data_IF_948775570130
#
_entry.id   IF_948775570130
#
_cell.length_a   1.000
_cell.length_b   1.000
_cell.length_c   1.000
_cell.angle_alpha   90.00
_cell.angle_beta   90.00
_cell.angle_gamma   90.00
#
_symmetry.space_group_name_H-M   'P 1'
#
loop_
_entity.id
_entity.type
_entity.pdbx_description
1 polymer ?
#
# COMPACT_ATOMS: atom_id res chain seq x y z
N UNK A 1 -22.96 21.34 3.44
CA UNK A 1 -23.75 21.54 4.79
C UNK A 1 -24.26 20.25 4.45
N UNK A 2 -23.80 19.13 4.12
CA UNK A 2 -24.54 17.60 4.10
C UNK A 2 -24.73 16.91 5.63
N UNK A 3 -26.28 16.26 5.31
CA UNK A 3 -26.93 15.96 6.47
C UNK A 3 -26.24 14.48 6.53
N UNK A 4 -25.02 14.43 7.71
CA UNK A 4 -24.66 12.69 8.09
C UNK A 4 -26.11 11.65 7.83
N UNK A 5 -26.12 10.92 7.39
CA UNK A 5 -27.14 10.27 6.79
C UNK A 5 -27.18 8.88 7.61
N UNK A 6 -27.62 8.56 8.55
CA UNK A 6 -27.50 6.93 9.47
C UNK A 6 -28.52 5.94 8.73
N UNK A 7 -27.62 5.23 8.36
CA UNK A 7 -28.23 4.33 7.55
C UNK A 7 -28.26 2.83 8.54
N UNK A 8 -29.31 2.16 8.13
CA UNK A 8 -29.24 0.54 8.62
C UNK A 8 -30.07 0.68 10.08
N UNK A 9 -31.04 -0.41 10.50
CA UNK A 9 -31.80 -0.40 11.78
C UNK A 9 -30.60 -1.20 12.76
N UNK A 10 -30.64 -0.45 14.21
CA UNK A 10 -29.79 -1.51 15.11
C UNK A 10 -30.76 -2.65 15.70
N UNK A 11 -31.48 -3.44 15.20
CA UNK A 11 -32.06 -4.37 15.40
C UNK A 11 -31.89 -5.85 14.77
N UNK A 12 -32.41 -6.81 15.88
CA UNK A 12 -32.15 -7.80 15.10
C UNK A 12 -33.08 -8.51 13.83
N UNK A 13 -32.36 -8.89 13.01
CA UNK A 13 -33.33 -9.12 11.61
C UNK A 13 -32.71 -10.28 11.11
N UNK A 14 -34.03 -11.07 11.34
CA UNK A 14 -33.84 -12.54 11.02
C UNK A 14 -34.51 -13.46 9.78
N UNK A 15 -35.13 -12.29 9.45
CA UNK A 15 -35.91 -12.65 8.05
C UNK A 15 -34.63 -12.44 6.83
N UNK A 16 -34.50 -13.41 5.89
CA UNK A 16 -33.31 -13.59 5.03
C UNK A 16 -33.54 -12.62 3.90
N UNK A 17 -34.59 -12.12 3.80
CA UNK A 17 -35.11 -11.13 2.87
C UNK A 17 -34.70 -10.03 2.83
N UNK A 18 -35.63 -9.47 4.21
CA UNK A 18 -35.37 -8.31 4.72
C UNK A 18 -33.74 -7.92 5.14
N UNK A 19 -32.76 -8.99 5.49
CA UNK A 19 -31.57 -8.70 5.50
C UNK A 19 -30.67 -8.71 4.12
N UNK A 20 -31.09 -9.22 3.30
CA UNK A 20 -30.65 -9.01 2.08
C UNK A 20 -31.00 -7.42 1.40
N UNK A 21 -32.60 -6.79 1.30
CA UNK A 21 -32.38 -5.46 1.37
C UNK A 21 -31.82 -4.77 2.02
N UNK A 22 -31.59 -4.79 3.69
CA UNK A 22 -30.95 -4.16 4.63
C UNK A 22 -29.38 -3.94 4.04
N UNK A 23 -28.59 -5.30 3.80
CA UNK A 23 -27.26 -5.19 3.24
C UNK A 23 -27.19 -4.13 2.22
N UNK A 24 -28.51 -4.68 1.02
CA UNK A 24 -28.67 -3.73 -0.03
C UNK A 24 -28.18 -2.58 -0.22
N UNK A 25 -29.24 -1.79 0.32
CA UNK A 25 -29.18 -0.43 0.85
C UNK A 25 -28.11 0.45 1.66
N UNK A 26 -27.37 -0.60 2.61
CA UNK A 26 -26.50 0.01 3.42
C UNK A 26 -24.94 -0.14 2.57
N UNK A 27 -25.00 -1.11 1.72
CA UNK A 27 -23.83 -1.14 1.05
C UNK A 27 -23.72 -1.28 -0.66
N UNK A 28 -24.29 -2.43 -1.31
CA UNK A 28 -24.39 -2.78 -2.61
C UNK A 28 -25.51 -3.83 -2.82
N UNK A 29 -26.16 -4.02 -3.99
CA UNK A 29 -27.13 -5.18 -4.27
C UNK A 29 -26.23 -6.63 -3.79
N UNK A 30 -27.00 -7.53 -3.30
CA UNK A 30 -26.39 -8.71 -3.00
C UNK A 30 -27.49 -9.91 -2.91
N UNK A 31 -26.76 -11.07 -2.67
CA UNK A 31 -27.24 -12.42 -2.85
C UNK A 31 -27.09 -13.09 -1.92
N UNK A 32 -27.80 -13.15 -0.82
CA UNK A 32 -27.95 -14.04 0.71
C UNK A 32 -28.13 -15.44 0.54
N UNK A 33 -27.67 -15.97 0.95
CA UNK A 33 -27.88 -17.76 1.11
C UNK A 33 -27.56 -18.05 2.31
N UNK A 34 -28.68 -18.68 2.82
CA UNK A 34 -28.32 -19.27 4.03
C UNK A 34 -27.99 -20.34 4.24
N UNK A 35 -26.65 -21.11 4.86
CA UNK A 35 -26.24 -22.03 4.67
C UNK A 35 -26.10 -23.09 5.75
N UNK A 36 -25.68 -24.14 6.00
CA UNK A 36 -26.37 -25.16 7.18
C UNK A 36 -27.54 -25.50 7.43
N UNK A 37 -28.28 -26.38 8.35
CA UNK A 37 -29.04 -27.32 8.80
C UNK A 37 -29.14 -27.08 10.58
N UNK A 38 -30.05 -26.57 11.05
CA UNK A 38 -31.03 -25.63 10.66
C UNK A 38 -30.99 -24.42 10.45
N UNK A 39 -31.47 -23.91 8.63
CA UNK A 39 -30.79 -22.67 8.31
C UNK A 39 -31.57 -21.36 8.62
N UNK A 40 -31.11 -20.81 9.93
CA UNK A 40 -31.02 -19.56 10.39
C UNK A 40 -29.65 -18.64 10.64
N UNK A 41 -30.44 -17.27 10.81
CA UNK A 41 -29.66 -15.81 10.43
C UNK A 41 -30.60 -14.68 11.06
N UNK A 42 -29.38 -14.12 12.24
CA UNK A 42 -29.48 -12.60 12.88
C UNK A 42 -28.53 -11.90 12.70
N UNK A 43 -29.04 -10.87 11.91
CA UNK A 43 -28.23 -10.01 11.76
C UNK A 43 -28.72 -8.79 12.68
N UNK A 44 -27.66 -7.68 12.59
CA UNK A 44 -27.73 -6.36 12.75
C UNK A 44 -26.78 -5.89 12.15
N UNK A 45 -26.87 -4.07 12.05
CA UNK A 45 -26.24 -3.85 11.04
C UNK A 45 -26.92 -2.28 11.37
N UNK A 46 -25.75 -1.33 11.54
CA UNK A 46 -25.82 0.35 11.80
C UNK A 46 -24.53 1.01 10.40
N UNK A 47 -25.35 1.52 9.86
CA UNK A 47 -24.26 2.62 8.87
C UNK A 47 -24.10 4.08 9.28
N UNK A 48 -23.05 4.67 8.96
CA UNK A 48 -23.31 6.35 9.28
C UNK A 48 -21.93 6.48 8.01
N UNK A 49 -22.63 7.93 7.11
CA UNK A 49 -21.98 8.46 6.48
C UNK A 49 -20.70 9.08 6.95
N UNK A 50 -19.50 9.02 6.73
CA UNK A 50 -18.80 10.69 7.35
C UNK A 50 -18.10 11.38 6.00
N UNK A 51 -17.59 12.22 6.07
CA UNK A 51 -17.00 13.30 5.06
C UNK A 51 -16.05 12.41 4.08
N UNK A 52 -15.32 11.73 4.79
CA UNK A 52 -14.09 11.29 3.72
C UNK A 52 -14.38 9.46 3.71
N UNK A 53 -15.32 8.86 4.21
CA UNK A 53 -15.55 7.57 4.66
C UNK A 53 -16.74 6.76 5.50
N UNK A 54 -17.09 6.28 4.68
CA UNK A 54 -18.82 5.02 5.07
C UNK A 54 -18.16 4.22 6.17
N UNK A 55 -18.76 4.66 7.45
CA UNK A 55 -18.61 3.19 8.55
C UNK A 55 -19.93 2.25 8.49
N UNK A 56 -19.69 0.78 8.38
CA UNK A 56 -20.62 0.06 8.67
C UNK A 56 -20.00 -0.86 10.37
N UNK A 57 -21.10 -0.95 11.69
CA UNK A 57 -21.03 -2.33 12.09
C UNK A 57 -21.82 -3.20 11.72
N UNK A 58 -21.44 -4.48 11.72
CA UNK A 58 -22.33 -5.70 11.34
C UNK A 58 -22.26 -6.44 12.26
N UNK A 59 -22.91 -7.44 13.04
CA UNK A 59 -22.82 -8.67 13.50
C UNK A 59 -23.69 -9.37 13.21
N UNK A 60 -23.57 -10.79 12.83
CA UNK A 60 -23.81 -11.88 12.03
C UNK A 60 -23.56 -12.90 12.81
N UNK A 61 -25.07 -13.56 13.24
CA UNK A 61 -24.90 -14.96 14.03
C UNK A 61 -25.90 -15.89 12.79
N UNK A 62 -25.08 -17.29 12.84
CA UNK A 62 -26.00 -18.06 11.86
C UNK A 62 -24.92 -18.54 10.72
N UNK A 63 -25.28 -19.19 9.89
CA UNK A 63 -24.89 -19.61 8.67
C UNK A 63 -25.17 -18.94 7.56
N UNK A 64 -24.45 -18.54 6.83
CA UNK A 64 -25.05 -17.79 5.70
C UNK A 64 -23.72 -17.07 4.31
N UNK A 65 -24.20 -17.44 3.27
CA UNK A 65 -23.02 -16.84 2.36
C UNK A 65 -23.84 -15.52 1.63
N UNK A 66 -22.31 -15.01 1.47
CA UNK A 66 -22.94 -13.15 0.86
C UNK A 66 -22.59 -13.19 -0.15
N UNK A 67 -22.79 -13.20 -1.45
CA UNK A 67 -22.14 -12.68 -2.75
C UNK A 67 -22.36 -11.33 -2.82
N UNK A 68 -21.60 -10.54 -3.04
CA UNK A 68 -21.74 -8.80 -3.65
C UNK A 68 -20.93 -8.48 -4.83
N UNK A 69 -21.62 -8.15 -5.77
CA UNK A 69 -20.99 -7.34 -6.95
C UNK A 69 -20.01 -6.05 -6.21
N UNK A 70 -19.49 -5.34 -7.04
CA UNK A 70 -18.98 -4.29 -6.94
C UNK A 70 -19.54 -3.67 -6.17
N UNK A 71 -19.02 -2.56 -4.92
CA UNK A 71 -19.54 -1.43 -4.50
C UNK A 71 -18.72 -0.87 -5.69
N UNK A 72 -19.35 0.18 -6.48
CA UNK A 72 -18.75 0.70 -7.77
C UNK A 72 -17.50 1.67 -6.76
N UNK A 73 -16.25 1.96 -7.34
CA UNK A 73 -15.76 3.27 -6.93
C UNK A 73 -14.90 3.19 -5.52
N UNK A 74 -15.19 2.56 -4.65
CA UNK A 74 -14.48 2.56 -3.28
C UNK A 74 -13.77 1.06 -3.01
N UNK A 75 -12.67 1.42 -1.97
CA UNK A 75 -11.71 0.30 -1.37
C UNK A 75 -12.80 -0.04 -0.20
N UNK A 76 -12.65 -1.08 0.78
CA UNK A 76 -13.03 -1.06 1.71
C UNK A 76 -12.00 -1.85 2.21
N UNK A 77 -12.08 -1.29 3.96
CA UNK A 77 -11.13 -2.06 5.17
C UNK A 77 -12.15 -2.79 5.56
N UNK A 78 -12.06 -4.23 6.66
CA UNK A 78 -12.82 -5.34 6.90
C UNK A 78 -12.26 -5.47 8.24
N UNK A 79 -12.89 -5.60 9.20
CA UNK A 79 -12.05 -5.85 10.61
C UNK A 79 -12.92 -6.96 11.20
N UNK A 80 -12.74 -8.17 11.59
CA UNK A 80 -13.48 -8.78 12.76
C UNK A 80 -13.29 -8.37 13.87
N UNK A 81 -14.01 -8.21 14.81
CA UNK A 81 -13.82 -7.95 16.74
C UNK A 81 -14.01 -9.18 17.20
N UNK A 82 -14.73 -9.82 16.75
CA UNK A 82 -15.17 -11.64 17.22
C UNK A 82 -15.55 -12.00 15.75
N UNK A 83 -15.46 -14.09 16.06
CA UNK A 83 -15.33 -14.86 14.95
C UNK A 83 -14.50 -14.37 13.96
N UNK A 84 -15.34 -14.56 12.47
CA UNK A 84 -14.38 -13.97 11.18
C UNK A 84 -15.17 -14.45 10.06
N UNK A 85 -14.50 -14.37 9.32
CA UNK A 85 -15.21 -14.19 7.34
C UNK A 85 -14.06 -14.99 6.58
N UNK A 86 -14.37 -15.99 5.91
CA UNK A 86 -13.59 -16.18 4.52
C UNK A 86 -14.24 -15.29 3.42
N UNK A 87 -13.64 -14.67 2.66
CA UNK A 87 -13.70 -13.68 2.00
C UNK A 87 -13.04 -14.29 0.78
N UNK A 88 -13.69 -14.83 -0.69
CA UNK A 88 -13.00 -14.95 -1.53
C UNK A 88 -13.39 -13.97 -2.62
N UNK A 89 -12.21 -13.40 -3.59
CA UNK A 89 -12.53 -13.14 -5.44
C UNK A 89 -11.94 -14.19 -5.68
N UNK A 90 -12.79 -14.21 -7.21
CA UNK A 90 -12.61 -15.68 -8.01
C UNK A 90 -11.09 -16.26 -8.45
N UNK A 91 -10.23 -15.37 -8.10
CA UNK A 91 -8.57 -16.08 -7.97
C UNK A 91 -8.16 -16.39 -7.12
N UNK A 92 -8.51 -15.53 -5.77
CA UNK A 92 -7.74 -15.65 -4.20
C UNK A 92 -8.82 -15.80 -3.13
N UNK A 93 -8.75 -16.50 -2.17
CA UNK A 93 -9.41 -17.06 -0.91
C UNK A 93 -8.43 -16.45 0.16
N UNK A 94 -8.85 -15.60 1.45
CA UNK A 94 -8.13 -15.28 2.81
C UNK A 94 -9.17 -15.47 3.57
N UNK A 95 -8.72 -15.53 4.98
CA UNK A 95 -9.16 -16.03 6.29
C UNK A 95 -9.09 -14.38 7.20
N UNK A 96 -10.02 -14.03 7.64
CA UNK A 96 -10.09 -12.82 8.18
C UNK A 96 -10.61 -12.89 9.61
N UNK A 97 -9.71 -12.94 10.47
CA UNK A 97 -9.81 -12.99 12.06
C UNK A 97 -9.74 -11.94 13.13
N UNK A 98 -10.31 -12.03 14.52
CA UNK A 98 -9.69 -10.49 15.37
C UNK A 98 -8.58 -10.57 15.08
N UNK A 99 -7.42 -11.02 14.38
CA UNK A 99 -6.12 -10.76 14.91
C UNK A 99 -5.67 -10.11 13.26
N UNK A 100 -6.46 -10.23 12.56
CA UNK A 100 -6.03 -9.20 11.21
C UNK A 100 -7.25 -8.34 10.69
N UNK A 101 -6.60 -7.57 9.86
CA UNK A 101 -7.55 -6.74 8.82
C UNK A 101 -7.46 -6.88 7.12
N UNK A 102 -8.45 -6.86 6.30
CA UNK A 102 -8.04 -7.02 5.36
C UNK A 102 -8.42 -5.70 4.69
N UNK A 103 -7.65 -5.59 3.40
CA UNK A 103 -7.91 -4.23 2.40
C UNK A 103 -8.15 -5.12 1.18
N UNK A 104 -9.44 -4.96 0.96
CA UNK A 104 -10.88 -5.14 -0.18
C UNK A 104 -10.15 -4.22 -1.06
N UNK A 105 -9.60 -4.69 -2.62
CA UNK A 105 -9.66 -3.54 -3.58
C UNK A 105 -11.10 -3.25 -4.67
N UNK A 106 -10.97 -2.25 -5.23
CA UNK A 106 -12.32 -2.53 -6.29
C UNK A 106 -12.47 -3.99 -7.27
N UNK A 107 -13.13 -4.46 -6.56
CA UNK A 107 -12.93 -5.89 -7.27
C UNK A 107 -14.43 -6.37 -8.40
N UNK A 108 -14.34 -7.28 -8.74
CA UNK A 108 -15.77 -7.21 -9.66
C UNK A 108 -16.88 -8.51 -8.88
N UNK A 109 -16.66 -8.59 -7.71
CA UNK A 109 -17.45 -9.50 -6.91
C UNK A 109 -16.31 -10.29 -5.91
N UNK A 110 -16.79 -10.32 -4.47
CA UNK A 110 -16.84 -10.60 -3.73
C UNK A 110 -17.68 -11.94 -2.94
N UNK A 111 -17.02 -12.63 -2.75
CA UNK A 111 -18.04 -14.36 -2.00
C UNK A 111 -17.38 -13.82 -0.12
N UNK A 112 -18.34 -13.83 0.60
CA UNK A 112 -18.09 -14.02 1.89
C UNK A 112 -18.62 -15.33 2.48
N UNK A 113 -18.12 -16.28 2.93
CA UNK A 113 -18.51 -17.28 3.68
C UNK A 113 -17.89 -17.83 4.97
N UNK A 114 -18.09 -19.21 5.27
CA UNK A 114 -17.47 -19.72 6.63
C UNK A 114 -17.69 -18.91 7.88
N UNK A 115 -18.70 -17.73 8.44
CA UNK A 115 -18.51 -17.10 9.17
C UNK A 115 -18.46 -17.91 10.59
N UNK A 116 -17.80 -16.88 11.11
CA UNK A 116 -17.55 -17.12 12.73
C UNK A 116 -19.08 -17.29 13.13
N UNK A 117 -19.23 -18.38 14.76
CA UNK A 117 -20.61 -18.61 15.03
C UNK A 117 -21.68 -17.08 15.43
N UNK A 118 -20.61 -16.13 16.02
CA UNK A 118 -21.24 -14.65 16.35
C UNK A 118 -19.94 -13.81 15.98
N UNK A 119 -20.17 -13.60 14.50
CA UNK A 119 -19.28 -12.67 13.78
C UNK A 119 -19.16 -11.12 14.15
N UNK A 120 -19.03 -10.21 14.72
CA UNK A 120 -18.84 -8.80 14.85
C UNK A 120 -17.66 -8.54 13.93
N UNK A 121 -18.08 -7.24 12.98
CA UNK A 121 -17.39 -6.69 12.12
C UNK A 121 -17.52 -5.36 11.80
N UNK A 122 -16.22 -4.46 11.58
CA UNK A 122 -16.48 -3.32 11.46
C UNK A 122 -15.98 -3.14 10.20
N UNK A 123 -16.39 -2.21 8.94
CA UNK A 123 -16.26 -1.59 7.89
C UNK A 123 -15.78 -0.39 7.31
N UNK A 124 -14.80 0.11 7.02
CA UNK A 124 -14.50 1.35 6.14
C UNK A 124 -14.61 1.38 4.85
N UNK A 125 -14.93 2.11 4.30
CA UNK A 125 -15.37 2.18 2.96
C UNK A 125 -14.99 3.86 2.67
N UNK A 126 -13.97 3.80 1.07
CA UNK A 126 -13.24 5.07 1.09
C UNK A 126 -13.45 5.26 -0.29
N UNK A 127 -14.45 6.03 -0.93
CA UNK A 127 -14.55 6.12 -2.24
C UNK A 127 -12.76 6.61 -2.69
N UNK A 128 -13.22 6.20 -4.49
CA UNK A 128 -11.52 5.75 -5.01
C UNK A 128 -11.38 7.39 -5.54
N UNK A 129 -12.26 8.47 -5.56
CA UNK A 129 -12.08 9.35 -5.47
C UNK A 129 -11.32 10.58 -4.42
N UNK A 130 -11.60 9.78 -3.40
CA UNK A 130 -11.31 10.47 -1.80
C UNK A 130 -9.99 9.91 -1.69
N UNK A 131 -9.72 8.40 -2.32
CA UNK A 131 -8.17 8.02 -2.15
C UNK A 131 -7.47 8.30 -2.79
N UNK A 132 -7.59 8.82 -4.24
CA UNK A 132 -7.10 9.44 -5.33
C UNK A 132 -6.53 10.66 -5.20
N UNK A 133 -7.49 11.34 -4.73
CA UNK A 133 -7.26 13.03 -4.16
C UNK A 133 -6.47 13.60 -3.30
N UNK A 134 -6.49 12.56 -1.66
CA UNK A 134 -5.28 12.74 -0.97
C UNK A 134 -3.81 12.08 -0.77
N UNK A 135 -3.81 10.79 -1.79
CA UNK A 135 -3.23 10.45 -2.11
C UNK A 135 -2.84 9.46 -3.67
N UNK A 136 -2.55 10.19 -4.39
CA UNK A 136 -2.65 9.85 -5.98
C UNK A 136 -1.69 8.54 -6.58
N UNK A 137 -0.56 8.83 -5.98
CA UNK A 137 0.49 7.70 -5.87
C UNK A 137 0.03 6.13 -5.51
N UNK A 138 -0.48 6.08 -4.40
CA UNK A 138 -1.12 4.98 -3.21
C UNK A 138 -2.43 4.47 -3.91
N UNK A 139 -3.12 5.50 -4.26
CA UNK A 139 -4.04 5.07 -5.24
C UNK A 139 -3.68 4.10 -6.60
N UNK A 140 -2.78 4.53 -7.11
CA UNK A 140 -2.74 3.35 -8.41
C UNK A 140 -1.76 2.49 -8.13
N UNK A 141 -1.81 1.65 -7.04
CA UNK A 141 -1.19 0.39 -6.82
C UNK A 141 -2.57 -0.37 -6.03
N UNK A 142 -2.88 0.54 -4.99
CA UNK A 142 -4.56 0.04 -4.21
C UNK A 142 -6.10 -0.08 -5.69
N UNK A 143 -6.55 0.70 -6.01
CA UNK A 143 -7.22 0.87 -6.71
C UNK A 143 -7.16 -0.29 -7.90
N UNK A 144 -6.27 -1.10 -8.29
CA UNK A 144 -6.23 -1.55 -9.59
C UNK A 144 -7.06 -2.84 -9.32
N UNK A 145 -8.32 -2.85 -10.73
CA UNK A 145 -8.66 -4.30 -10.60
C UNK A 145 -8.16 -5.39 -10.81
N UNK A 146 -7.08 -5.59 -10.88
CA UNK A 146 -5.85 -6.61 -10.60
C UNK A 146 -5.31 -7.16 -9.27
N UNK A 147 -5.47 -6.00 -8.24
CA UNK A 147 -5.16 -5.69 -6.94
C UNK A 147 -5.45 -7.22 -6.23
N UNK A 148 -5.16 -7.47 -5.28
CA UNK A 148 -5.69 -8.47 -4.41
C UNK A 148 -6.06 -8.07 -3.03
N UNK A 149 -7.21 -8.87 -2.21
CA UNK A 149 -7.29 -8.38 -0.86
C UNK A 149 -6.45 -8.70 -0.23
N UNK A 150 -5.48 -7.78 0.90
CA UNK A 150 -4.35 -7.42 1.61
C UNK A 150 -4.77 -8.00 3.02
N UNK A 151 -4.16 -8.89 3.63
CA UNK A 151 -4.50 -9.43 5.11
C UNK A 151 -3.04 -8.37 5.70
N UNK A 152 -3.44 -7.32 6.60
CA UNK A 152 -2.61 -6.91 7.70
C UNK A 152 -2.45 -7.34 9.18
N UNK A 153 -1.43 -7.90 9.59
CA UNK A 153 -1.35 -8.59 11.06
C UNK A 153 -1.56 -7.01 12.01
N UNK A 154 -2.63 -7.01 12.95
CA UNK A 154 -2.39 -5.98 13.89
C UNK A 154 -1.64 -5.99 15.38
N UNK A 155 -0.29 -7.27 14.80
CA UNK A 155 0.57 -6.95 15.51
C UNK A 155 1.77 -5.87 14.43
N UNK A 156 1.55 -5.58 13.87
CA UNK A 156 1.94 -4.30 13.38
C UNK A 156 1.41 -3.01 13.91
N UNK A 157 1.69 -1.89 13.98
CA UNK A 157 2.04 -0.61 14.84
C UNK A 157 0.80 -0.01 14.12
N UNK A 158 0.99 0.39 13.03
CA UNK A 158 0.14 1.29 11.89
C UNK A 158 -1.15 0.38 11.83
N UNK A 159 -1.45 -1.20 11.76
CA UNK A 159 -2.51 -1.60 11.96
C UNK A 159 -3.40 -1.68 12.89
N UNK A 160 -2.74 -2.01 14.48
CA UNK A 160 -3.05 -2.01 15.68
C UNK A 160 -3.75 -0.26 15.93
N UNK A 161 -3.61 0.93 15.54
CA UNK A 161 -4.03 2.22 15.52
C UNK A 161 -4.93 2.00 14.92
N UNK A 162 -5.48 1.69 13.45
CA UNK A 162 -6.27 1.61 12.18
C UNK A 162 -7.42 0.55 13.16
N UNK A 163 -7.23 -0.43 13.86
CA UNK A 163 -7.99 -1.12 14.47
C UNK A 163 -8.88 -0.06 15.72
N UNK A 164 -8.00 0.49 16.36
CA UNK A 164 -8.54 1.22 17.57
C UNK A 164 -9.41 2.33 16.59
N UNK A 165 -9.00 3.05 16.17
CA UNK A 165 -10.21 3.96 15.31
C UNK A 165 -10.92 3.32 14.69
N UNK A 166 -10.99 2.26 14.33
CA UNK A 166 -11.94 1.50 13.69
C UNK A 166 -13.03 0.95 14.79
N UNK A 167 -12.55 0.61 16.64
CA UNK A 167 -13.51 0.13 17.52
C UNK A 167 -14.31 1.40 17.56
N UNK A 168 -13.40 2.73 17.75
CA UNK A 168 -14.31 4.04 17.94
C UNK A 168 -14.88 3.68 17.37
N UNK A 169 -15.15 4.02 16.15
CA UNK A 169 -15.93 4.41 15.22
C UNK A 169 -17.52 3.42 15.03
N UNK A 170 -17.37 1.89 15.11
CA UNK A 170 -17.97 1.28 15.27
C UNK A 170 -18.62 1.47 16.80
N UNK A 171 -17.89 2.20 17.84
CA UNK A 171 -19.32 2.48 19.29
C UNK A 171 -19.40 3.49 19.26
N UNK A 172 -19.33 4.81 18.32
CA UNK A 172 -19.71 5.71 18.13
C UNK A 172 -20.86 5.93 17.28
N UNK A 173 -21.24 4.70 16.22
CA UNK A 173 -22.22 5.06 15.37
C UNK A 173 -23.30 4.18 15.99
N UNK A 174 -22.88 4.04 17.12
CA UNK A 174 -24.41 2.83 18.01
C UNK A 174 -25.02 4.27 18.34
N UNK A 175 -24.41 5.19 19.00
CA UNK A 175 -24.83 6.38 20.07
C UNK A 175 -25.72 7.24 19.66
N UNK A 176 -26.86 7.61 19.46
CA UNK A 176 -27.75 8.63 19.04
C UNK A 176 -27.36 10.27 19.57
N UNK A 177 -26.21 9.90 20.57
CA UNK A 177 -26.18 11.82 20.56
C UNK A 177 -24.50 11.25 21.23
N UNK A 178 -23.98 11.05 19.63
CA UNK A 178 -22.08 10.33 19.59
C UNK A 178 -21.89 11.75 19.25
N UNK A 179 -20.57 11.69 19.32
CA UNK A 179 -19.73 13.37 18.97
C UNK A 179 -19.46 12.96 17.39
N UNK A 180 -19.70 11.91 16.48
CA UNK A 180 -19.80 12.19 15.58
C UNK A 180 -21.25 12.67 14.68
N UNK A 181 -22.34 13.14 15.66
CA UNK A 181 -22.72 13.84 15.21
C UNK A 181 -22.88 15.97 15.46
N UNK A 182 -21.71 16.01 15.14
CA UNK A 182 -20.94 17.08 15.21
C UNK A 182 -20.10 17.45 13.95
N UNK A 183 -20.43 18.23 13.00
CA UNK A 183 -20.04 17.70 11.49
C UNK A 183 -18.63 18.47 11.99
N UNK A 184 -17.73 19.49 12.60
CA UNK A 184 -16.72 19.64 12.44
C UNK A 184 -15.45 17.87 13.30
N UNK A 185 -16.28 17.41 14.46
CA UNK A 185 -15.92 16.29 15.19
C UNK A 185 -15.90 15.13 13.92
N UNK A 186 -16.92 15.15 13.20
CA UNK A 186 -17.06 13.80 12.26
C UNK A 186 -16.23 14.07 11.07
N UNK A 187 -15.42 15.78 10.99
CA UNK A 187 -14.34 16.06 9.57
C UNK A 187 -13.07 15.36 10.25
N UNK A 188 -12.42 15.38 11.61
CA UNK A 188 -11.47 15.44 12.11
C UNK A 188 -11.19 13.84 12.06
N UNK A 189 -12.27 13.42 12.55
CA UNK A 189 -12.60 11.64 12.86
C UNK A 189 -12.40 10.97 11.53
N UNK A 190 -13.01 11.42 10.12
CA UNK A 190 -12.85 10.96 9.28
C UNK A 190 -11.53 11.01 8.52
N UNK A 191 -11.06 12.11 8.67
CA UNK A 191 -9.66 12.09 8.46
C UNK A 191 -8.73 11.08 9.31
N UNK A 192 -8.55 11.03 10.60
CA UNK A 192 -7.86 10.05 11.41
C UNK A 192 -7.93 9.13 10.84
N UNK A 193 -9.45 9.08 9.72
CA UNK A 193 -9.44 7.17 9.57
C UNK A 193 -8.34 6.91 7.87
N UNK A 194 -9.03 7.97 7.36
CA UNK A 194 -8.35 7.89 6.40
C UNK A 194 -7.15 7.89 6.53
N UNK A 195 -6.15 8.46 7.44
CA UNK A 195 -4.68 8.64 7.50
C UNK A 195 -4.33 6.89 7.93
N UNK A 196 -5.07 6.48 8.69
CA UNK A 196 -4.81 5.68 9.16
C UNK A 196 -4.68 4.35 8.55
N UNK A 197 -5.96 4.17 7.88
CA UNK A 197 -6.40 3.16 6.67
C UNK A 197 -4.84 3.01 5.86
N UNK A 198 -4.51 4.83 5.37
CA UNK A 198 -3.42 4.47 4.68
C UNK A 198 -2.09 4.12 5.18
N UNK A 199 -1.92 4.67 6.38
CA UNK A 199 -0.79 3.87 7.02
C UNK A 199 -0.65 2.70 7.11
N UNK A 200 -1.73 1.91 7.56
CA UNK A 200 -2.12 0.46 7.44
C UNK A 200 -1.69 -0.39 6.16
N UNK A 201 -2.55 0.14 5.03
CA UNK A 201 -1.98 -0.08 3.78
C UNK A 201 -1.21 -0.25 3.22
N UNK A 202 -0.07 0.75 3.62
CA UNK A 202 1.47 1.05 2.99
C UNK A 202 2.47 -0.06 3.38
N UNK A 203 2.32 -0.97 4.08
CA UNK A 203 3.46 -1.82 4.97
C UNK A 203 2.95 -3.64 4.83
N UNK A 204 2.99 -3.73 3.69
CA UNK A 204 4.08 -4.76 3.29
C UNK A 204 5.65 -5.18 2.99
N UNK A 205 5.83 -3.48 2.70
CA UNK A 205 7.66 -2.73 3.14
C UNK A 205 7.35 -2.27 4.01
N UNK A 206 8.70 -1.78 4.83
CA UNK A 206 8.70 -0.82 6.00
C UNK A 206 8.37 0.38 5.12
N UNK A 207 8.28 0.76 4.04
CA UNK A 207 7.62 1.99 3.20
C UNK A 207 6.64 1.87 2.48
N UNK A 208 5.70 2.22 2.18
CA UNK A 208 4.90 2.66 0.78
C UNK A 208 5.54 2.45 -1.03
N UNK A 209 5.66 2.19 -2.01
CA UNK A 209 6.00 1.82 -2.95
C UNK A 209 6.27 3.37 -3.40
N UNK A 210 5.60 3.45 -3.50
CA UNK A 210 5.38 5.21 -3.96
C UNK A 210 6.14 6.24 -3.30
N UNK A 211 6.61 6.29 -1.67
CA UNK A 211 7.69 6.85 -1.00
C UNK A 211 9.13 6.41 -1.34
N UNK A 212 9.17 4.80 -1.22
CA UNK A 212 10.95 4.31 -2.05
C UNK A 212 10.87 4.37 -3.40
N UNK A 213 10.18 4.49 -4.63
CA UNK A 213 9.70 5.49 -5.74
C UNK A 213 10.84 6.59 -5.74
N UNK A 214 9.87 7.41 -4.71
CA UNK A 214 10.18 8.79 -4.35
C UNK A 214 11.75 8.99 -4.04
N UNK A 215 11.93 8.32 -3.08
CA UNK A 215 13.26 8.24 -2.50
C UNK A 215 14.45 7.70 -3.49
N UNK A 216 14.04 6.54 -4.39
CA UNK A 216 15.17 6.11 -5.29
C UNK A 216 14.67 7.38 -6.21
N UNK A 217 13.89 8.05 -6.75
CA UNK A 217 14.17 9.11 -7.80
C UNK A 217 14.62 10.00 -7.33
N UNK A 218 14.86 10.56 -6.26
CA UNK A 218 15.71 11.97 -5.49
C UNK A 218 17.18 11.76 -5.73
N UNK A 219 17.70 10.22 -5.09
CA UNK A 219 18.68 9.83 -5.18
C UNK A 219 19.25 9.45 -6.49
N UNK A 220 18.64 8.55 -7.32
CA UNK A 220 18.87 8.87 -8.85
C UNK A 220 19.03 10.10 -9.51
N UNK A 221 18.31 11.31 -9.35
CA UNK A 221 18.06 12.50 -10.06
C UNK A 221 19.30 13.15 -9.33
N UNK A 222 19.79 13.06 -8.34
CA UNK A 222 21.14 13.75 -7.57
C UNK A 222 22.44 13.11 -8.53
N UNK A 223 22.54 11.70 -8.74
CA UNK A 223 23.33 11.02 -9.52
C UNK A 223 23.35 11.24 -10.63
N UNK A 224 22.35 12.10 -11.74
CA UNK A 224 22.75 12.44 -12.69
C UNK A 224 22.43 13.34 -13.08
N UNK A 225 22.52 14.37 -11.81
CA UNK A 225 22.47 15.64 -12.30
C UNK A 225 24.16 16.09 -12.05
N UNK A 226 25.05 15.58 -11.58
CA UNK A 226 26.90 15.50 -11.41
C UNK A 226 27.26 14.66 -12.75
N UNK A 227 27.92 15.53 -13.71
CA UNK A 227 27.78 15.21 -14.98
C UNK A 227 29.78 14.68 -14.43
N UNK A 228 30.60 15.42 -13.51
CA UNK A 228 31.80 15.00 -13.29
C UNK A 228 32.21 14.66 -11.95
N UNK A 229 30.95 14.42 -11.06
CA UNK A 229 31.55 13.39 -9.56
C UNK A 229 30.10 12.26 -9.64
N UNK A 230 30.60 11.17 -8.92
CA UNK A 230 29.71 10.76 -8.62
C UNK A 230 29.43 10.35 -7.32
N UNK A 231 28.19 10.94 -6.41
CA UNK A 231 27.89 11.59 -5.01
C UNK A 231 27.69 10.07 -4.62
N UNK A 232 28.24 10.54 -3.07
CA UNK A 232 28.87 9.28 -2.04
C UNK A 232 27.55 8.57 -1.77
N UNK A 233 27.51 7.74 -0.37
CA UNK A 233 26.11 7.53 -0.13
C UNK A 233 25.21 8.06 1.11
N UNK A 234 26.21 9.18 1.81
CA UNK A 234 25.62 9.53 2.66
C UNK A 234 24.67 10.74 1.63
N UNK A 235 25.24 11.55 0.41
CA UNK A 235 24.98 12.58 -0.01
C UNK A 235 23.59 12.17 -1.31
N UNK A 236 23.98 10.86 -1.27
CA UNK A 236 22.49 10.01 -1.92
C UNK A 236 21.51 10.21 -0.84
N UNK A 237 21.58 10.15 0.26
CA UNK A 237 20.74 9.79 1.66
C UNK A 237 20.12 10.79 1.83
N UNK A 238 21.12 11.65 1.89
CA UNK A 238 20.73 13.06 2.25
C UNK A 238 20.12 14.31 1.49
N UNK A 239 20.28 13.92 -0.42
CA UNK A 239 19.04 14.44 -0.86
C UNK A 239 17.46 13.73 -1.01
N UNK A 240 17.67 12.46 -0.57
CA UNK A 240 15.90 11.52 -0.52
C UNK A 240 15.64 12.30 1.13
N UNK A 241 16.27 12.89 1.68
CA UNK A 241 15.74 13.18 3.49
C UNK A 241 15.80 11.91 3.97
N UNK A 242 16.75 10.98 4.28
CA UNK A 242 16.61 9.43 4.30
C UNK A 242 17.90 9.23 5.52
N UNK A 243 18.13 8.17 6.46
CA UNK A 243 19.47 7.41 6.46
C UNK A 243 20.02 6.59 5.71
N UNK A 244 21.14 6.57 5.71
CA UNK A 244 21.93 5.65 4.14
C UNK A 244 21.35 3.96 4.97
N UNK A 245 20.88 3.16 5.76
CA UNK A 245 20.31 2.46 5.80
C UNK A 245 18.90 2.67 4.97
N UNK A 246 18.61 3.04 5.01
CA UNK A 246 16.73 3.41 4.71
C UNK A 246 17.52 3.26 3.20
N UNK A 247 18.15 3.94 3.09
CA UNK A 247 18.32 4.30 1.24
C UNK A 247 19.13 2.63 0.41
N UNK A 248 19.90 1.66 1.39
CA UNK A 248 20.42 0.89 0.98
C UNK A 248 19.37 -0.10 1.13
N UNK A 249 18.24 -0.17 2.11
CA UNK A 249 16.55 -0.91 2.01
C UNK A 249 16.26 -0.45 0.55
N UNK A 250 15.96 0.58 0.04
CA UNK A 250 15.06 0.68 -1.19
C UNK A 250 16.25 0.48 -2.09
N UNK A 251 17.29 0.71 -2.21
CA UNK A 251 18.09 0.18 -3.75
C UNK A 251 17.74 -1.80 -4.00
N UNK A 252 18.28 -2.02 -2.71
CA UNK A 252 17.87 -3.13 -2.60
C UNK A 252 16.36 -4.07 -2.78
N UNK A 253 15.53 -3.38 -2.58
CA UNK A 253 14.06 -4.03 -2.84
C UNK A 253 13.65 -3.34 -3.99
N UNK A 254 13.82 -2.55 -5.02
CA UNK A 254 13.25 -1.74 -6.10
C UNK A 254 14.04 -2.18 -7.32
N UNK A 255 15.67 -2.11 -6.84
CA UNK A 255 16.99 -2.28 -8.17
C UNK A 255 17.47 -3.59 -7.71
N UNK A 256 16.97 -4.47 -7.26
CA UNK A 256 17.66 -5.91 -6.69
C UNK A 256 19.09 -5.55 -6.70
N UNK A 257 19.72 -4.89 -6.29
CA UNK A 257 21.06 -3.95 -6.25
C UNK A 257 21.56 -3.31 -5.06
N UNK A 258 22.87 -3.42 -4.67
CA UNK A 258 23.50 -3.15 -3.67
C UNK A 258 23.42 -1.38 -4.21
N UNK A 259 23.39 -0.54 -3.14
CA UNK A 259 23.51 1.29 -3.57
C UNK A 259 25.51 1.04 -4.31
N UNK A 260 26.17 -0.05 -3.34
CA UNK A 260 27.76 0.33 -3.84
C UNK A 260 27.89 -0.55 -4.99
N UNK A 261 27.25 -1.30 -5.75
CA UNK A 261 27.24 -1.98 -6.96
C UNK A 261 26.41 -0.79 -7.70
N UNK A 262 25.47 -0.08 -7.59
CA UNK A 262 25.32 0.76 -8.45
C UNK A 262 26.31 1.88 -8.37
N UNK A 263 26.60 2.80 -7.86
CA UNK A 263 27.98 3.55 -7.79
C UNK A 263 28.69 3.27 -8.87
N UNK A 264 29.19 2.17 -8.52
CA UNK A 264 30.21 1.50 -9.22
C UNK A 264 30.48 1.38 -10.10
N UNK A 265 29.25 0.72 -10.66
CA UNK A 265 28.91 0.76 -12.25
C UNK A 265 28.29 1.83 -12.58
N UNK A 266 27.63 3.03 -12.30
CA UNK A 266 27.65 4.16 -12.82
C UNK A 266 28.97 5.07 -12.89
N UNK A 267 30.30 5.20 -12.13
CA UNK A 267 31.64 5.10 -11.94
C UNK A 267 32.41 4.93 -13.09
N UNK A 268 32.21 3.48 -13.66
CA UNK A 268 32.48 2.73 -14.71
C UNK A 268 32.20 3.15 -15.93
N UNK A 269 31.06 3.55 -15.93
CA UNK A 269 29.93 4.23 -16.82
C UNK A 269 30.56 5.51 -17.38
N UNK A 270 31.09 6.13 -16.41
CA UNK A 270 31.51 7.81 -16.64
C UNK A 270 32.72 7.69 -17.06
N UNK A 271 33.73 6.49 -16.51
CA UNK A 271 34.87 6.70 -16.64
C UNK A 271 34.87 6.18 -18.54
N UNK A 272 34.48 5.36 -18.62
CA UNK A 272 34.51 4.81 -20.08
C UNK A 272 33.59 6.16 -21.27
N UNK A 273 32.80 6.49 -20.26
CA UNK A 273 32.44 7.66 -21.49
C UNK A 273 33.54 9.11 -21.62
N UNK A 274 34.14 8.75 -20.47
CA UNK A 274 35.66 9.56 -20.92
C UNK A 274 36.90 9.10 -21.90
N UNK A 275 36.74 7.96 -21.32
CA UNK A 275 37.74 7.08 -22.06
C UNK A 275 37.61 7.37 -23.56
N UNK A 276 36.29 7.06 -24.12
CA UNK A 276 35.84 7.35 -25.45
C UNK A 276 36.13 8.56 -26.12
N UNK A 277 35.91 9.71 -25.50
CA UNK A 277 36.16 10.96 -25.86
C UNK A 277 37.51 11.78 -25.49
N UNK A 278 38.33 10.39 -25.00
CA UNK A 278 39.98 11.19 -24.66
C UNK A 278 40.31 11.02 -25.37
N UNK A 279 41.84 12.15 -25.58
CA UNK A 279 42.85 11.85 -26.81
C UNK A 279 44.07 10.96 -26.10
N UNK A 280 44.65 9.73 -26.64
CA UNK A 280 45.05 9.19 -25.73
C UNK A 280 46.61 9.87 -25.70
N UNK A 281 46.76 10.56 -26.11
CA UNK A 281 48.34 11.52 -26.16
C UNK A 281 48.26 12.64 -24.71
N UNK A 282 46.98 13.04 -24.58
CA UNK A 282 46.73 14.46 -23.53
C UNK A 282 46.04 13.44 -21.87
N UNK A 283 45.46 12.17 -22.18
CA UNK A 283 45.16 11.23 -20.82
C UNK A 283 45.45 9.95 -20.94
N UNK A 284 45.99 9.91 -19.75
CA UNK A 284 46.00 8.41 -18.79
C UNK A 284 45.27 7.59 -18.34
N UNK A 285 44.50 6.42 -18.81
CA UNK A 285 43.94 5.90 -17.99
C UNK A 285 43.72 5.14 -16.78
N UNK A 286 45.01 5.32 -15.97
CA UNK A 286 44.82 5.58 -14.57
C UNK A 286 44.44 6.93 -14.24
N UNK A 287 44.44 8.06 -14.92
CA UNK A 287 44.16 9.51 -14.42
C UNK A 287 42.70 9.54 -14.42
N UNK A 288 42.11 8.60 -15.26
CA UNK A 288 40.61 8.69 -15.17
C UNK A 288 39.99 7.63 -14.63
N UNK A 289 40.99 6.91 -14.06
CA UNK A 289 40.52 5.91 -13.38
C UNK A 289 40.62 6.70 -11.90
N UNK A 290 41.64 7.48 -11.46
CA UNK A 290 41.28 7.94 -9.79
C UNK A 290 40.59 9.17 -10.50
N UNK A 291 40.42 9.97 -10.96
CA UNK A 291 39.34 10.84 -11.37
C UNK A 291 37.41 10.18 -11.07
N UNK A 292 37.36 9.21 -11.17
CA UNK A 292 35.85 8.80 -11.50
C UNK A 292 35.94 7.59 -9.70
N UNK A 293 36.82 8.46 -9.01
CA UNK A 293 37.21 7.48 -7.29
C UNK A 293 37.91 6.33 -7.19
N UNK A 294 38.01 5.42 -8.37
CA UNK A 294 39.03 4.29 -8.50
C UNK A 294 40.47 4.79 -7.74
N UNK A 295 40.56 4.33 -6.47
CA UNK A 295 41.92 4.16 -6.10
C UNK A 295 42.99 3.18 -6.62
N UNK A 296 42.34 1.98 -6.53
CA UNK A 296 43.37 0.89 -7.22
C UNK A 296 43.68 0.47 -9.04
N UNK A 297 44.16 1.02 -9.80
CA UNK A 297 44.45 0.77 -11.26
C UNK A 297 44.05 -0.86 -11.43
N UNK A 298 44.40 -1.48 -11.32
CA UNK A 298 44.56 -2.88 -11.33
C UNK A 298 42.80 -3.47 -11.45
N UNK A 299 42.50 -2.78 -9.76
CA UNK A 299 40.85 -3.59 -9.80
C UNK A 299 40.29 -2.90 -10.51
N UNK A 300 40.10 -1.26 -11.07
CA UNK A 300 39.52 -0.79 -12.36
C UNK A 300 39.84 -1.55 -13.16
N UNK A 301 40.83 -1.69 -14.12
CA UNK A 301 40.93 -2.60 -15.27
C UNK A 301 40.23 -3.79 -15.26
N UNK A 302 40.04 -4.36 -14.04
CA UNK A 302 39.40 -6.06 -14.23
C UNK A 302 37.98 -5.84 -14.30
N UNK A 303 37.72 -4.64 -13.54
CA UNK A 303 36.03 -4.55 -13.62
C UNK A 303 35.69 -3.86 -14.86
N UNK A 304 36.30 -3.20 -15.83
CA UNK A 304 36.46 -2.60 -16.83
C UNK A 304 36.01 -3.36 -17.77
N UNK A 305 36.91 -4.13 -17.76
CA UNK A 305 37.23 -5.25 -18.46
C UNK A 305 35.95 -6.29 -18.73
N UNK A 306 35.51 -6.99 -17.44
CA UNK A 306 34.26 -7.35 -17.12
C UNK A 306 33.34 -7.04 -17.56
N UNK A 307 33.11 -5.76 -17.25
CA UNK A 307 31.72 -4.84 -17.98
C UNK A 307 31.40 -4.83 -19.30
N UNK A 308 33.09 -4.48 -20.14
CA UNK A 308 33.11 -3.83 -21.63
C UNK A 308 33.26 -4.72 -22.39
N UNK A 309 34.11 -6.15 -21.96
CA UNK A 309 34.76 -6.97 -22.68
C UNK A 309 36.27 -6.44 -23.18
N UNK A 310 36.62 -5.39 -23.22
CA UNK A 310 37.98 -4.71 -23.47
C UNK A 310 38.94 -3.65 -22.45
N UNK A 311 39.97 -3.80 -22.49
CA UNK A 311 41.04 -2.84 -21.68
C UNK A 311 40.93 -1.54 -21.46
N UNK A 312 40.64 -0.68 -20.87
CA UNK A 312 40.60 1.05 -20.83
C UNK A 312 41.33 1.43 -21.38
N UNK A 313 42.73 0.70 -22.23
CA UNK A 313 43.39 1.54 -22.59
C UNK A 313 43.16 1.10 -23.91
N UNK A 314 42.41 0.05 -24.54
CA UNK A 314 41.87 -0.03 -25.93
C UNK A 314 41.07 0.85 -25.89
N UNK A 315 39.92 1.00 -25.44
CA UNK A 315 38.95 1.96 -25.63
C UNK A 315 39.34 3.62 -25.74
N UNK A 316 40.86 3.99 -24.76
CA UNK A 316 41.24 5.43 -24.95
C UNK A 316 41.93 5.72 -26.68
N UNK A 317 42.35 4.38 -27.04
CA UNK A 317 42.96 3.99 -28.32
C UNK A 317 42.28 4.19 -29.92
N UNK A 318 40.58 3.62 -29.65
CA UNK A 318 39.98 3.46 -30.58
C UNK A 318 38.80 4.70 -31.62
N UNK A 319 39.11 5.78 -30.07
CA UNK A 319 38.47 6.58 -30.61
C UNK A 319 39.49 7.73 -30.93
N UNK A 320 41.21 8.27 -31.23
CA UNK A 320 42.04 8.90 -31.55
C UNK A 320 42.34 8.65 -33.02
#
# INVERSE_FOLDING_TARGET
MGHLDAGGPDRAITDPEEASSVLEAAYAPNSLLLAGRPAWLELRLKTMRLPLADVGAVRIRGDMRLEAPPPRACCVVLRPRRGGVTISTGRETVRVSPGTLAFLPPAPCFRYADWGPDTELTTLRIDNSVVSAHHPLDAEHMLRPEARPLLVDLRQDGARALAWVMCLLAAEIRRPSGMLTSGPVADHVSGLALSSVLSAAGRDTTMPSSARNRILRRALTLADSQPHAVPSMPELAKSAAVSVRMLQEVFRTELHLTPTTYLRQLRLRRAHEELRRGDSSRTTTEAVAHRWGFTNYGRFARLYRTQYGVNPAATLRQDS
#
